data_IF_001191429837
#
_entry.id   IF_001191429837
#
_cell.length_a   1.000
_cell.length_b   1.000
_cell.length_c   1.000
_cell.angle_alpha   90.00
_cell.angle_beta   90.00
_cell.angle_gamma   90.00
#
_symmetry.space_group_name_H-M   'P 1'
#
loop_
_entity.id
_entity.type
_entity.pdbx_description
1 polymer ?
#
# COMPACT_ATOMS: atom_id res chain seq x y z
N UNK A 1 -29.57 13.00 6.36
CA UNK A 1 -28.33 13.18 5.53
C UNK A 1 -29.00 12.16 4.40
N UNK A 2 -28.24 12.45 3.52
CA UNK A 2 -28.86 11.74 2.13
C UNK A 2 -27.37 11.00 1.92
N UNK A 3 -27.68 9.69 1.12
CA UNK A 3 -26.72 9.22 1.02
C UNK A 3 -25.67 9.79 -0.59
N UNK A 4 -24.35 10.04 -0.74
CA UNK A 4 -23.97 10.52 -2.06
C UNK A 4 -23.97 9.04 -2.98
N UNK A 5 -24.53 9.17 -4.03
CA UNK A 5 -24.51 8.17 -5.51
C UNK A 5 -23.30 8.88 -6.09
N UNK A 6 -22.83 8.19 -6.39
CA UNK A 6 -21.44 8.44 -7.43
C UNK A 6 -22.12 7.86 -8.82
N UNK A 7 -22.69 9.00 -9.87
CA UNK A 7 -23.33 8.90 -11.09
C UNK A 7 -21.97 9.34 -12.50
N UNK A 8 -21.43 10.05 -12.15
CA UNK A 8 -20.56 10.59 -13.08
C UNK A 8 -18.94 9.55 -12.76
N UNK A 9 -18.01 9.62 -13.96
CA UNK A 9 -17.13 8.87 -14.39
C UNK A 9 -16.31 9.09 -12.86
N UNK A 10 -15.30 8.10 -12.18
CA UNK A 10 -14.51 7.96 -11.38
C UNK A 10 -13.36 8.57 -11.72
N UNK A 11 -12.47 9.81 -11.16
CA UNK A 11 -11.32 10.00 -11.83
C UNK A 11 -10.45 10.13 -10.32
N UNK A 12 -9.89 8.60 -10.11
CA UNK A 12 -9.15 8.06 -8.72
C UNK A 12 -7.71 8.81 -9.12
N UNK A 13 -7.33 9.74 -7.67
CA UNK A 13 -6.28 10.43 -7.50
C UNK A 13 -5.13 9.31 -6.44
N UNK A 14 -4.18 8.76 -6.84
CA UNK A 14 -3.58 7.70 -5.37
C UNK A 14 -2.46 8.63 -5.18
N UNK A 15 -2.29 8.80 -3.62
CA UNK A 15 -0.94 9.53 -3.44
C UNK A 15 -0.94 8.56 -2.31
N UNK A 16 1.06 8.36 -2.28
CA UNK A 16 1.77 6.91 -1.69
C UNK A 16 1.40 5.66 -2.44
N UNK A 17 0.85 5.56 -3.85
CA UNK A 17 -0.12 4.86 -4.82
C UNK A 17 0.19 3.71 -4.62
N UNK A 18 2.13 3.06 -3.93
CA UNK A 18 2.41 1.83 -3.75
C UNK A 18 2.54 0.94 -5.68
N UNK A 19 1.53 0.15 -4.95
CA UNK A 19 1.06 -0.85 -6.38
C UNK A 19 -0.34 -0.74 -6.45
N UNK A 20 -0.89 0.24 -6.20
CA UNK A 20 -2.36 0.22 -6.99
C UNK A 20 -3.82 -0.28 -6.45
N UNK A 21 -3.79 -0.69 -4.87
CA UNK A 21 -4.88 -1.51 -4.13
C UNK A 21 -5.78 -0.88 -4.54
N UNK A 22 -6.43 0.70 -4.65
CA UNK A 22 -7.47 1.15 -4.27
C UNK A 22 -8.14 1.21 -6.14
N UNK A 23 -7.36 1.17 -6.85
CA UNK A 23 -7.73 1.34 -8.35
C UNK A 23 -7.99 -0.57 -8.79
N UNK A 24 -7.43 -1.38 -8.04
CA UNK A 24 -7.46 -2.99 -8.50
C UNK A 24 -9.13 -3.26 -7.06
N UNK A 25 -9.09 -2.03 -6.45
CA UNK A 25 -10.55 -2.55 -5.82
C UNK A 25 -11.77 -1.74 -6.33
N UNK A 26 -11.30 -0.75 -7.07
CA UNK A 26 -12.46 0.04 -7.99
C UNK A 26 -12.96 -0.75 -9.28
N UNK A 27 -11.86 -1.17 -9.86
CA UNK A 27 -11.53 -2.70 -10.79
C UNK A 27 -12.69 -3.90 -10.42
N UNK A 28 -12.04 -4.19 -9.35
CA UNK A 28 -12.72 -5.62 -8.74
C UNK A 28 -14.34 -5.86 -8.24
N UNK A 29 -15.25 -4.06 -8.39
CA UNK A 29 -16.44 -3.76 -8.13
C UNK A 29 -16.79 -3.48 -9.36
N UNK A 30 -16.46 -3.17 -10.39
CA UNK A 30 -16.51 -3.21 -11.69
C UNK A 30 -17.33 -1.70 -11.84
N UNK A 31 -16.51 -0.94 -11.05
CA UNK A 31 -16.54 0.85 -11.07
C UNK A 31 -16.20 1.40 -11.91
N UNK A 32 -17.10 2.33 -12.67
CA UNK A 32 -16.74 3.36 -13.84
C UNK A 32 -15.91 4.20 -13.69
N UNK A 33 -14.50 4.34 -13.90
CA UNK A 33 -13.48 4.94 -13.51
C UNK A 33 -11.99 4.62 -14.52
N UNK A 34 -11.11 5.88 -14.27
CA UNK A 34 -9.81 6.13 -14.69
C UNK A 34 -8.94 6.23 -13.59
N UNK A 35 -7.71 6.13 -13.64
CA UNK A 35 -6.80 6.31 -12.80
C UNK A 35 -6.26 7.52 -13.61
N UNK A 36 -6.59 8.68 -12.74
CA UNK A 36 -6.35 9.77 -12.96
C UNK A 36 -4.54 11.05 -12.65
N UNK A 37 -4.64 10.22 -11.63
CA UNK A 37 -2.95 10.80 -11.53
C UNK A 37 -2.71 9.81 -10.05
N UNK A 38 -1.53 9.07 -10.36
CA UNK A 38 -0.65 8.32 -8.98
C UNK A 38 0.59 9.45 -8.81
N UNK A 39 0.85 9.22 -7.25
CA UNK A 39 1.62 9.38 -6.43
C UNK A 39 2.77 9.23 -5.42
N UNK A 40 3.89 8.45 -6.30
CA UNK A 40 4.90 7.01 -5.87
C UNK A 40 5.87 7.53 -6.13
N UNK A 41 7.49 7.82 -5.37
CA UNK A 41 8.35 8.05 -5.55
C UNK A 41 9.29 6.65 -5.43
N UNK A 42 8.88 5.64 -5.01
CA UNK A 42 9.68 4.71 -4.95
C UNK A 42 9.76 3.68 -6.34
N UNK A 43 10.42 3.38 -7.12
CA UNK A 43 10.45 3.29 -8.68
C UNK A 43 10.25 1.68 -9.11
N UNK A 44 10.21 0.80 -7.48
CA UNK A 44 9.85 -0.31 -7.57
C UNK A 44 8.59 -0.63 -7.64
N UNK A 45 7.80 0.04 -6.80
CA UNK A 45 6.19 -0.23 -6.63
C UNK A 45 5.68 0.79 -7.55
N UNK A 46 6.01 1.54 -8.31
CA UNK A 46 5.56 1.86 -9.87
C UNK A 46 5.82 1.39 -10.90
N UNK A 47 6.83 0.53 -10.43
CA UNK A 47 7.05 -0.58 -12.26
C UNK A 47 5.94 -1.46 -11.61
N UNK A 48 5.71 -2.25 -11.14
CA UNK A 48 4.64 -2.98 -10.64
C UNK A 48 3.43 -2.69 -10.31
N UNK A 49 3.29 -1.43 -10.26
CA UNK A 49 1.68 -0.30 -10.32
C UNK A 49 1.09 -0.56 -12.34
N UNK A 50 2.55 -0.11 -13.03
CA UNK A 50 1.87 -0.06 -14.08
C UNK A 50 2.04 -1.60 -14.81
N UNK A 51 3.07 -2.14 -14.68
CA UNK A 51 2.82 -4.02 -15.21
C UNK A 51 1.86 -4.48 -14.43
N UNK A 52 0.64 -4.09 -13.18
CA UNK A 52 -0.71 -4.29 -12.82
C UNK A 52 -1.65 -3.65 -13.39
N UNK A 53 -1.51 -2.78 -13.76
CA UNK A 53 -2.71 -1.55 -13.98
C UNK A 53 -2.64 -1.39 -15.80
N UNK A 54 -1.34 -1.63 -16.38
CA UNK A 54 -1.23 -0.80 -17.86
C UNK A 54 -0.34 -2.20 -18.22
N UNK A 55 -0.89 -3.32 -18.19
CA UNK A 55 0.29 -4.43 -18.76
C UNK A 55 0.37 -4.24 -20.40
N UNK A 56 -0.64 -3.57 -21.15
CA UNK A 56 -0.34 -3.55 -22.90
C UNK A 56 -0.20 -2.10 -23.17
N UNK A 57 0.59 -1.60 -22.01
CA UNK A 57 1.02 -0.14 -22.20
C UNK A 57 2.45 -0.20 -22.94
N UNK A 58 2.93 -0.46 -24.29
CA UNK A 58 4.42 -0.47 -24.71
C UNK A 58 4.65 0.25 -25.06
N UNK A 59 3.99 1.69 -24.85
CA UNK A 59 4.25 2.92 -25.26
C UNK A 59 5.73 3.48 -25.19
N UNK A 60 6.85 4.03 -25.56
CA UNK A 60 7.98 4.53 -25.40
C UNK A 60 7.69 6.16 -24.84
N UNK A 61 7.23 6.35 -24.01
CA UNK A 61 7.59 7.65 -23.48
C UNK A 61 8.66 8.40 -23.68
N UNK A 62 9.92 7.56 -23.92
CA UNK A 62 11.29 8.39 -23.90
C UNK A 62 11.32 8.98 -25.03
N UNK A 63 11.04 8.62 -25.92
CA UNK A 63 11.58 8.70 -27.83
C UNK A 63 12.79 9.13 -27.70
N UNK A 64 13.29 10.02 -28.40
CA UNK A 64 14.78 10.88 -28.51
C UNK A 64 15.62 11.34 -27.23
N UNK A 65 14.95 11.01 -26.32
CA UNK A 65 15.55 11.10 -24.96
C UNK A 65 16.93 10.60 -25.02
N UNK A 66 18.83 11.24 -24.66
CA UNK A 66 19.77 11.33 -24.85
C UNK A 66 19.71 10.26 -23.18
N UNK A 67 20.59 9.62 -22.79
CA UNK A 67 20.56 9.38 -21.43
C UNK A 67 20.78 10.31 -20.80
N UNK A 68 21.66 11.07 -20.66
CA UNK A 68 22.05 12.42 -19.86
C UNK A 68 20.46 13.00 -19.80
N UNK A 69 19.66 13.34 -20.40
CA UNK A 69 18.08 14.08 -20.67
C UNK A 69 17.31 13.45 -19.25
N UNK A 70 17.30 12.05 -19.80
CA UNK A 70 16.75 10.95 -18.85
C UNK A 70 17.25 10.94 -17.56
N UNK A 71 18.77 11.36 -17.30
CA UNK A 71 19.07 10.94 -16.09
C UNK A 71 18.78 12.73 -14.74
N UNK A 72 18.65 13.56 -16.19
CA UNK A 72 18.61 14.63 -15.29
C UNK A 72 16.96 15.15 -15.00
N UNK A 73 16.52 14.29 -15.69
CA UNK A 73 14.98 14.42 -15.93
C UNK A 73 14.58 13.61 -14.46
N UNK A 74 15.17 12.47 -14.18
CA UNK A 74 14.40 11.45 -13.22
C UNK A 74 15.21 12.15 -12.03
N UNK A 75 16.17 12.97 -11.92
CA UNK A 75 17.21 13.22 -11.04
C UNK A 75 16.17 14.70 -10.40
N UNK A 76 15.52 15.35 -11.64
CA UNK A 76 14.45 16.46 -11.25
C UNK A 76 13.33 16.07 -10.64
N UNK A 77 12.75 14.79 -10.56
CA UNK A 77 11.66 13.97 -9.86
C UNK A 77 11.87 13.76 -8.18
N UNK A 78 13.32 13.75 -8.11
CA UNK A 78 13.60 12.82 -6.29
C UNK A 78 12.60 11.29 -6.04
N UNK A 79 13.22 10.86 -7.61
CA UNK A 79 12.84 9.44 -8.10
C UNK A 79 13.40 8.65 -6.52
N UNK A 80 12.91 7.22 -5.95
CA UNK A 80 13.64 7.09 -4.80
C UNK A 80 13.95 5.01 -4.99
N UNK A 81 15.01 4.74 -4.67
CA UNK A 81 15.28 2.81 -5.23
C UNK A 81 15.03 2.51 -3.55
N UNK A 82 14.86 2.79 -2.96
CA UNK A 82 14.72 2.56 -1.49
C UNK A 82 13.65 2.97 -0.47
N UNK A 83 12.62 3.76 -0.92
CA UNK A 83 11.81 4.10 -0.51
C UNK A 83 12.20 5.09 0.53
N UNK A 84 13.23 5.20 1.05
CA UNK A 84 13.88 6.09 1.85
C UNK A 84 14.06 7.37 1.83
N UNK A 85 14.90 7.36 0.60
CA UNK A 85 15.92 8.93 0.27
C UNK A 85 15.74 8.66 -1.34
N UNK A 86 15.57 9.96 -1.61
CA UNK A 86 15.54 10.38 -3.34
C UNK A 86 17.19 9.91 -3.76
N UNK A 87 17.25 9.51 -4.46
CA UNK A 87 18.58 9.13 -5.52
C UNK A 87 19.42 10.74 -5.90
N UNK A 88 20.58 10.32 -5.70
CA UNK A 88 21.71 11.43 -5.98
C UNK A 88 22.33 11.23 -7.43
N UNK A 89 22.48 12.39 -8.18
CA UNK A 89 22.75 12.28 -9.55
C UNK A 89 23.47 11.18 -9.50
N UNK A 90 24.55 11.08 -8.64
CA UNK A 90 25.60 9.95 -9.17
C UNK A 90 25.24 9.12 -9.41
N UNK A 91 24.26 8.03 -8.24
CA UNK A 91 23.44 7.26 -8.25
C UNK A 91 22.55 6.65 -9.41
N UNK A 92 22.20 7.73 -10.03
CA UNK A 92 21.15 8.02 -11.37
C UNK A 92 22.46 7.58 -12.34
N UNK A 93 23.12 8.21 -12.58
CA UNK A 93 24.42 8.24 -13.94
C UNK A 93 25.04 7.10 -13.69
N UNK A 94 24.64 6.13 -12.75
CA UNK A 94 25.42 4.71 -12.87
C UNK A 94 24.31 3.61 -13.33
N UNK A 95 23.15 4.21 -13.76
CA UNK A 95 22.52 3.22 -14.06
C UNK A 95 22.08 2.94 -15.56
N UNK A 96 22.13 1.78 -15.91
CA UNK A 96 21.92 1.47 -17.37
C UNK A 96 21.37 2.14 -17.94
N UNK A 97 20.77 2.55 -19.30
CA UNK A 97 19.98 3.58 -20.44
C UNK A 97 18.81 2.48 -20.31
N UNK A 98 18.70 1.61 -20.37
CA UNK A 98 17.82 0.50 -20.71
C UNK A 98 16.62 0.65 -19.13
N UNK A 99 17.59 0.88 -17.89
CA UNK A 99 16.97 0.86 -16.61
C UNK A 99 15.87 2.39 -16.32
N UNK A 100 17.03 3.34 -16.82
CA UNK A 100 16.39 5.03 -16.89
C UNK A 100 14.91 5.07 -18.25
N UNK A 101 15.32 4.50 -19.38
CA UNK A 101 13.87 4.59 -19.65
C UNK A 101 12.78 3.89 -19.83
N UNK A 102 13.21 2.81 -18.75
CA UNK A 102 12.51 1.68 -18.26
C UNK A 102 10.98 2.54 -17.03
N UNK A 103 11.94 3.41 -15.92
CA UNK A 103 11.40 3.98 -15.52
C UNK A 103 10.73 5.19 -16.03
N UNK A 104 11.60 6.13 -16.69
CA UNK A 104 10.76 7.09 -17.38
C UNK A 104 9.31 6.54 -17.73
N UNK A 105 9.31 5.74 -18.45
CA UNK A 105 8.21 5.03 -19.30
C UNK A 105 7.10 4.99 -18.16
N UNK A 106 7.67 4.11 -17.25
CA UNK A 106 6.63 3.60 -15.60
C UNK A 106 5.92 4.54 -14.95
N UNK A 107 6.78 5.74 -15.42
CA UNK A 107 6.56 7.60 -14.60
C UNK A 107 4.98 8.18 -15.50
N UNK A 108 5.67 8.03 -17.02
CA UNK A 108 4.56 8.70 -17.82
C UNK A 108 3.23 7.56 -17.92
N UNK A 109 3.56 5.86 -18.29
CA UNK A 109 2.43 5.32 -18.28
C UNK A 109 1.19 5.76 -17.13
N UNK A 110 2.14 5.60 -16.26
CA UNK A 110 1.32 5.60 -14.77
C UNK A 110 0.44 7.10 -14.11
N UNK A 111 0.68 7.80 -15.18
CA UNK A 111 0.58 9.63 -14.71
C UNK A 111 0.74 10.07 -13.15
N UNK A 112 2.51 9.52 -13.06
CA UNK A 112 3.02 9.47 -11.60
C UNK A 112 3.54 10.87 -11.35
N UNK A 113 3.16 11.85 -10.34
CA UNK A 113 3.59 12.99 -9.57
C UNK A 113 5.13 12.54 -9.58
N UNK A 114 5.11 11.68 -8.57
CA UNK A 114 6.39 11.30 -7.94
C UNK A 114 6.42 11.40 -6.74
N UNK A 115 7.33 12.56 -6.37
CA UNK A 115 7.54 13.17 -5.15
C UNK A 115 6.83 14.04 -4.79
N UNK A 116 5.71 13.61 -3.72
CA UNK A 116 4.67 13.89 -3.29
C UNK A 116 5.09 16.05 -2.49
N UNK A 117 6.19 16.19 -1.77
CA UNK A 117 6.89 17.13 -1.77
C UNK A 117 7.12 18.20 -3.03
N UNK A 118 7.48 17.83 -3.69
CA UNK A 118 7.63 18.64 -5.44
C UNK A 118 6.18 18.91 -5.99
N UNK A 119 5.10 18.12 -5.62
CA UNK A 119 3.85 17.98 -6.60
C UNK A 119 3.07 19.11 -5.77
N UNK A 120 2.55 19.96 -6.66
CA UNK A 120 1.60 21.28 -6.26
C UNK A 120 0.24 20.67 -6.51
N UNK A 121 -0.50 21.50 -5.75
CA UNK A 121 -2.69 21.51 -5.49
C UNK A 121 -2.50 21.47 -7.01
N UNK A 122 -2.58 22.15 -8.26
CA UNK A 122 -2.48 22.08 -9.48
C UNK A 122 -2.14 20.92 -10.46
N UNK A 123 -1.04 20.13 -9.90
CA UNK A 123 -0.60 18.71 -10.28
C UNK A 123 -1.90 17.96 -10.64
N UNK A 124 -2.56 17.60 -9.45
CA UNK A 124 -3.78 16.89 -9.33
C UNK A 124 -4.69 16.82 -10.14
N UNK A 125 -4.86 17.98 -10.89
CA UNK A 125 -5.58 18.44 -11.96
C UNK A 125 -7.57 18.35 -12.18
N UNK A 126 -8.06 18.85 -10.59
CA UNK A 126 -8.83 18.69 -9.90
C UNK A 126 -9.73 19.87 -10.94
N UNK A 127 -10.61 19.51 -11.67
CA UNK A 127 -11.31 20.52 -12.23
C UNK A 127 -12.49 19.69 -12.36
N UNK A 128 -13.56 20.52 -13.54
CA UNK A 128 -14.71 20.06 -13.82
C UNK A 128 -15.67 19.25 -12.72
N UNK A 129 -15.66 19.58 -11.74
CA UNK A 129 -16.05 18.13 -10.82
C UNK A 129 -17.47 18.46 -10.94
N UNK A 130 -18.66 19.09 -11.38
CA UNK A 130 -19.66 18.82 -11.72
C UNK A 130 -20.26 17.51 -12.71
N UNK A 131 -18.80 17.21 -13.44
CA UNK A 131 -19.01 16.68 -14.79
C UNK A 131 -18.23 15.22 -14.36
N UNK A 132 -17.27 15.08 -13.41
CA UNK A 132 -16.22 13.98 -12.46
C UNK A 132 -16.56 14.09 -11.57
N UNK A 133 -16.24 12.94 -11.05
CA UNK A 133 -16.28 12.44 -9.36
C UNK A 133 -14.37 12.05 -8.84
N UNK A 134 -14.23 13.13 -8.29
CA UNK A 134 -12.51 12.86 -7.99
C UNK A 134 -12.61 12.33 -6.33
N UNK A 135 -12.29 10.73 -6.72
CA UNK A 135 -11.63 9.45 -5.49
C UNK A 135 -10.13 9.99 -5.65
N UNK A 136 -9.75 10.78 -3.94
CA UNK A 136 -8.19 11.16 -3.49
C UNK A 136 -8.05 10.02 -2.62
N UNK A 137 -7.47 8.90 -2.56
CA UNK A 137 -6.98 7.93 -1.92
C UNK A 137 -5.45 8.68 -1.34
N UNK A 138 -5.04 8.31 -0.17
CA UNK A 138 -3.79 8.40 0.54
C UNK A 138 -3.14 7.49 1.38
N UNK A 139 -2.15 6.53 1.64
CA UNK A 139 -1.50 5.89 2.24
C UNK A 139 -0.40 6.17 2.86
N UNK A 140 -0.12 7.19 3.56
CA UNK A 140 1.22 7.34 3.72
C UNK A 140 1.78 6.77 5.03
N UNK A 141 3.24 6.76 4.74
CA UNK A 141 4.37 5.61 5.36
C UNK A 141 3.88 5.79 6.90
N UNK A 142 3.67 4.50 7.39
CA UNK A 142 3.50 4.10 8.86
C UNK A 142 4.51 3.97 9.50
N UNK A 143 5.54 3.86 9.31
CA UNK A 143 6.72 3.36 9.52
C UNK A 143 7.12 4.00 11.09
N UNK A 144 6.49 5.26 11.25
CA UNK A 144 7.29 6.07 12.71
C UNK A 144 5.54 5.98 13.47
N UNK A 145 4.91 5.41 13.61
CA UNK A 145 3.29 5.07 13.71
C UNK A 145 3.67 3.74 14.58
N UNK A 146 3.83 2.72 14.01
CA UNK A 146 3.47 1.16 13.96
C UNK A 146 4.23 0.79 15.07
N UNK A 147 4.20 -0.40 16.06
CA UNK A 147 4.62 -1.20 16.73
C UNK A 147 6.34 -1.60 16.19
N UNK A 148 6.22 -1.96 14.74
CA UNK A 148 7.57 -2.44 14.00
C UNK A 148 8.30 -1.08 13.87
N UNK A 149 8.26 0.07 14.00
CA UNK A 149 8.90 1.57 13.60
C UNK A 149 9.41 2.42 15.11
N UNK A 150 10.22 3.10 15.01
CA UNK A 150 10.56 3.56 15.53
C UNK A 150 9.38 4.67 16.93
N UNK A 151 8.25 4.63 16.75
CA UNK A 151 6.99 4.99 17.13
C UNK A 151 7.24 6.77 17.66
N UNK A 152 7.82 7.17 16.41
CA UNK A 152 8.25 8.79 16.64
C UNK A 152 7.20 9.82 16.34
N UNK A 153 6.04 9.07 16.08
CA UNK A 153 4.42 10.20 15.55
C UNK A 153 4.60 10.84 14.15
N UNK A 154 3.68 11.39 14.10
CA UNK A 154 3.29 12.56 12.81
C UNK A 154 3.16 13.83 13.41
N UNK A 155 3.70 14.26 14.04
CA UNK A 155 3.95 15.75 14.14
C UNK A 155 4.40 16.44 13.36
N UNK A 156 3.76 18.02 13.04
CA UNK A 156 4.17 18.49 12.38
C UNK A 156 5.43 18.92 12.54
N UNK A 157 6.68 19.25 11.23
CA UNK A 157 7.69 18.83 11.40
C UNK A 157 8.78 18.34 11.58
N UNK A 158 8.28 17.04 12.50
CA UNK A 158 8.76 16.66 13.58
C UNK A 158 9.83 15.44 11.80
N UNK A 159 9.88 15.98 10.68
CA UNK A 159 10.56 15.59 9.79
C UNK A 159 10.07 13.85 9.59
N UNK A 160 9.11 13.43 10.26
CA UNK A 160 8.83 12.06 10.40
C UNK A 160 8.32 11.73 8.99
N UNK A 161 8.80 10.31 8.92
CA UNK A 161 7.68 9.71 7.30
C UNK A 161 6.34 9.49 7.68
N UNK A 162 6.10 9.34 8.72
CA UNK A 162 4.30 9.69 8.85
C UNK A 162 3.58 10.85 9.13
N UNK A 163 4.58 11.89 9.03
CA UNK A 163 4.27 13.49 8.56
C UNK A 163 3.94 13.54 7.21
N UNK A 164 4.32 12.65 6.16
CA UNK A 164 4.02 13.08 4.98
C UNK A 164 2.44 13.30 4.64
N UNK A 165 1.50 12.75 5.88
CA UNK A 165 -0.08 13.50 5.96
C UNK A 165 0.00 14.71 6.34
N UNK A 166 1.01 15.19 6.26
CA UNK A 166 0.58 17.05 6.07
C UNK A 166 1.10 17.52 4.60
N UNK A 167 1.82 16.73 4.33
CA UNK A 167 2.01 16.87 2.70
C UNK A 167 0.19 16.55 1.60
N UNK A 168 -0.33 15.82 2.32
CA UNK A 168 -1.72 16.21 1.39
C UNK A 168 -2.72 16.73 2.16
N UNK A 169 -2.33 17.72 3.64
CA UNK A 169 -3.30 19.01 3.87
C UNK A 169 -2.86 20.32 2.94
N UNK A 170 -1.25 20.22 2.40
CA UNK A 170 -0.66 21.47 1.39
C UNK A 170 -1.29 21.52 0.17
N UNK A 171 -1.44 20.14 -0.24
CA UNK A 171 -2.16 20.11 -1.64
C UNK A 171 -3.24 19.96 -1.62
N UNK A 172 -4.04 19.68 -0.58
CA UNK A 172 -5.55 20.30 -0.43
C UNK A 172 -5.89 21.93 -0.18
N UNK A 173 -4.49 22.56 0.27
CA UNK A 173 -5.25 24.01 0.16
C UNK A 173 -4.72 24.84 -0.77
N UNK A 174 -4.07 24.23 -1.30
CA UNK A 174 -3.35 24.70 -2.53
C UNK A 174 -4.20 24.19 -3.57
N UNK A 175 -5.00 23.65 -3.94
CA UNK A 175 -6.01 23.19 -4.63
C UNK A 175 -6.70 23.83 -4.85
N UNK A 176 -7.59 24.63 -5.82
CA UNK A 176 -8.69 25.32 -6.84
C UNK A 176 -9.99 24.63 -6.10
N UNK A 177 -10.24 23.44 -6.70
CA UNK A 177 -11.29 22.66 -6.36
C UNK A 177 -10.89 21.36 -6.12
N UNK A 178 -11.68 21.06 -4.95
CA UNK A 178 -11.52 19.89 -3.96
C UNK A 178 -11.90 18.56 -4.39
N UNK A 179 -11.39 17.18 -4.15
CA UNK A 179 -12.01 16.18 -4.71
C UNK A 179 -13.61 15.36 -3.53
N UNK A 180 -14.28 15.28 -4.26
CA UNK A 180 -15.92 15.03 -3.50
C UNK A 180 -15.58 14.01 -2.28
N UNK A 181 -14.30 12.91 -2.79
CA UNK A 181 -14.01 12.12 -1.61
C UNK A 181 -13.02 11.80 -1.41
N UNK A 182 -12.37 11.79 -0.25
CA UNK A 182 -10.95 11.45 0.62
C UNK A 182 -11.58 9.80 1.30
N UNK A 183 -10.08 9.14 0.42
CA UNK A 183 -10.25 7.83 1.39
C UNK A 183 -8.67 7.50 1.87
N UNK A 184 -8.70 7.63 3.47
CA UNK A 184 -7.37 7.52 4.22
C UNK A 184 -7.02 5.90 4.56
N UNK A 185 -6.14 5.24 4.35
CA UNK A 185 -5.62 4.35 4.78
C UNK A 185 -4.56 3.92 5.78
N UNK A 186 -4.08 3.67 6.97
CA UNK A 186 -3.19 3.54 7.58
C UNK A 186 -3.29 2.59 8.55
N UNK A 187 -2.39 2.55 9.15
CA UNK A 187 -2.39 1.38 10.89
C UNK A 187 -3.18 1.94 11.74
N UNK A 188 -3.67 1.01 13.03
CA UNK A 188 -4.67 1.55 13.50
C UNK A 188 -4.07 2.21 14.34
N UNK A 189 -2.75 2.29 14.83
CA UNK A 189 -2.11 2.84 15.47
C UNK A 189 -2.14 4.78 15.28
N UNK A 190 -2.65 5.03 13.81
CA UNK A 190 -3.19 6.45 13.70
C UNK A 190 -3.82 6.96 14.52
N UNK A 191 -5.18 6.57 15.22
CA UNK A 191 -5.99 6.29 15.86
C UNK A 191 -6.34 6.66 17.28
N UNK A 192 -4.67 5.70 17.77
CA UNK A 192 -4.57 5.39 18.97
C UNK A 192 -4.24 6.76 20.37
N UNK A 193 -4.09 6.34 21.14
CA UNK A 193 -4.37 8.10 22.29
C UNK A 193 -3.05 8.94 22.08
N UNK A 194 -2.19 8.00 21.29
CA UNK A 194 -0.59 8.97 21.27
C UNK A 194 -0.07 9.75 20.17
N UNK A 195 -1.17 9.09 18.96
CA UNK A 195 -1.85 10.06 17.40
C UNK A 195 -2.70 10.80 17.53
N UNK A 196 -3.82 10.50 18.52
CA UNK A 196 -5.52 11.08 18.22
C UNK A 196 -5.04 12.72 18.40
N UNK A 197 -4.17 13.27 18.64
CA UNK A 197 -4.06 14.90 18.48
C UNK A 197 -4.28 15.44 17.00
N UNK A 198 -3.27 14.80 16.47
CA UNK A 198 -2.33 14.95 15.16
C UNK A 198 -4.31 14.50 14.20
N UNK A 199 -4.37 13.11 14.77
CA UNK A 199 -5.61 12.85 13.98
C UNK A 199 -7.13 13.62 14.56
N UNK A 200 -7.17 13.99 15.04
CA UNK A 200 -8.02 15.05 15.37
C UNK A 200 -7.99 16.30 14.44
N UNK A 201 -6.79 17.14 15.01
CA UNK A 201 -6.35 18.37 13.93
C UNK A 201 -6.78 17.70 12.42
N UNK A 202 -6.15 16.94 11.81
CA UNK A 202 -6.59 16.57 10.16
C UNK A 202 -7.79 16.71 10.17
N UNK A 203 -8.38 15.41 11.17
CA UNK A 203 -10.26 16.08 10.88
C UNK A 203 -10.96 17.04 10.75
N UNK A 204 -10.36 17.97 11.65
CA UNK A 204 -10.46 19.71 12.00
C UNK A 204 -10.59 20.29 10.97
N UNK A 205 -8.95 19.91 9.95
CA UNK A 205 -8.32 20.23 9.18
C UNK A 205 -9.59 19.95 7.91
N UNK A 206 -9.91 19.29 7.55
CA UNK A 206 -11.06 18.51 6.67
C UNK A 206 -12.30 18.68 6.87
N UNK A 207 -12.97 19.13 7.60
CA UNK A 207 -14.17 19.72 8.34
C UNK A 207 -14.38 20.98 7.97
N UNK A 208 -12.98 21.80 8.07
CA UNK A 208 -13.37 23.07 7.58
C UNK A 208 -12.82 23.49 6.17
N UNK A 209 -12.89 22.15 5.33
CA UNK A 209 -12.96 22.41 4.34
C UNK A 209 -14.26 22.04 3.35
N UNK A 210 -14.83 21.69 4.69
CA UNK A 210 -16.21 21.31 4.25
C UNK A 210 -16.61 19.73 4.00
N UNK A 211 -15.76 18.91 4.38
CA UNK A 211 -15.90 17.00 4.39
C UNK A 211 -16.62 16.99 6.26
N UNK A 212 -17.23 15.60 5.28
CA UNK A 212 -17.53 15.31 6.86
C UNK A 212 -17.29 13.67 7.00
N UNK A 213 -16.20 13.65 8.14
CA UNK A 213 -15.29 12.48 8.60
C UNK A 213 -15.53 11.42 8.81
N UNK A 214 -15.82 10.15 8.47
CA UNK A 214 -15.88 9.07 8.55
C UNK A 214 -14.94 7.48 9.00
N UNK A 215 -14.18 7.28 10.28
CA UNK A 215 -13.26 6.53 10.75
C UNK A 215 -13.47 5.38 11.20
N UNK A 216 -13.13 4.00 10.94
CA UNK A 216 -13.59 2.95 11.69
C UNK A 216 -11.85 1.81 11.28
N UNK A 217 -11.62 1.07 12.18
CA UNK A 217 -10.77 -0.30 11.62
C UNK A 217 -11.33 -0.75 11.31
N UNK A 218 -10.49 -1.40 9.96
CA UNK A 218 -10.97 -3.06 9.57
C UNK A 218 -10.43 -3.89 9.23
N UNK A 219 -10.41 -5.15 9.57
CA UNK A 219 -10.36 -6.13 9.39
C UNK A 219 -10.30 -6.86 7.72
N UNK A 220 -9.24 -6.99 7.29
CA UNK A 220 -9.82 -8.02 5.73
C UNK A 220 -10.02 -9.39 5.89
N UNK A 221 -9.51 -9.89 6.91
CA UNK A 221 -10.31 -11.90 6.88
C UNK A 221 -11.63 -11.16 7.21
N UNK A 222 -12.32 -10.05 7.39
CA UNK A 222 -13.81 -9.75 8.20
C UNK A 222 -14.32 -9.71 6.65
N UNK A 223 -13.77 -9.42 5.38
CA UNK A 223 -14.39 -8.98 4.33
C UNK A 223 -13.92 -9.89 3.66
N UNK A 224 -13.91 -11.26 3.59
CA UNK A 224 -13.64 -12.32 2.85
C UNK A 224 -12.12 -12.48 1.89
N UNK A 225 -11.23 -11.80 2.44
CA UNK A 225 -9.75 -11.86 2.67
C UNK A 225 -9.55 -12.75 3.53
N UNK A 226 -8.37 -14.04 2.89
CA UNK A 226 -7.75 -14.60 3.79
C UNK A 226 -6.33 -14.28 4.39
N UNK A 227 -6.56 -13.08 4.63
CA UNK A 227 -5.24 -11.62 5.62
C UNK A 227 -5.81 -11.74 7.08
N UNK A 228 -4.94 -11.67 7.55
CA UNK A 228 -5.23 -10.84 9.13
C UNK A 228 -4.40 -9.57 9.05
N UNK A 229 -5.43 -8.83 8.49
CA UNK A 229 -4.99 -7.25 7.96
C UNK A 229 -5.46 -6.18 8.48
N UNK A 230 -5.43 -5.82 9.47
CA UNK A 230 -6.22 -4.29 10.33
C UNK A 230 -5.58 -3.06 9.92
N UNK A 231 -6.59 -2.17 9.45
CA UNK A 231 -6.17 -1.03 9.03
C UNK A 231 -7.12 -0.07 9.51
N UNK A 232 -6.91 1.04 9.67
CA UNK A 232 -7.70 2.13 10.11
C UNK A 232 -8.12 2.88 8.76
N UNK A 233 -9.12 2.97 8.63
CA UNK A 233 -9.73 3.62 7.04
C UNK A 233 -10.30 5.16 7.55
N UNK A 234 -10.54 5.71 7.07
CA UNK A 234 -11.16 7.19 7.14
C UNK A 234 -11.94 7.84 5.58
N UNK A 235 -13.43 7.82 5.35
CA UNK A 235 -13.80 8.20 4.06
C UNK A 235 -14.17 9.74 4.69
N UNK A 236 -13.95 9.98 4.02
CA UNK A 236 -14.48 11.78 4.24
C UNK A 236 -14.94 12.19 2.79
N UNK A 237 -16.21 12.73 3.21
CA UNK A 237 -17.16 13.21 1.61
C UNK A 237 -17.47 14.42 1.77
N UNK A 238 -17.38 15.19 0.51
CA UNK A 238 -17.44 16.90 0.64
C UNK A 238 -18.98 17.45 0.68
N UNK A 239 -19.48 17.60 1.44
CA UNK A 239 -20.94 18.41 1.61
C UNK A 239 -21.73 17.43 2.40
N UNK A 240 -22.94 17.57 2.57
CA UNK A 240 -23.84 17.28 3.42
C UNK A 240 -24.30 15.62 3.32
N UNK A 241 -23.31 14.65 3.09
CA UNK A 241 -23.95 13.15 2.77
C UNK A 241 -23.12 12.32 4.03
N UNK A 242 -24.12 11.53 4.46
CA UNK A 242 -23.66 10.25 5.37
C UNK A 242 -22.47 8.99 4.03
N UNK A 243 -21.99 8.42 5.46
CA UNK A 243 -21.46 7.53 4.97
C UNK A 243 -21.64 6.53 6.03
N UNK A 244 -21.59 5.40 5.70
CA UNK A 244 -21.59 3.83 6.57
C UNK A 244 -20.46 2.50 5.83
N UNK A 245 -19.89 2.48 7.08
CA UNK A 245 -18.99 1.27 6.23
C UNK A 245 -19.92 0.07 5.86
N UNK A 246 -19.52 -0.84 5.13
CA UNK A 246 -20.17 -1.97 4.74
C UNK A 246 -19.60 -3.34 5.96
N UNK A 247 -20.42 -3.70 6.48
CA UNK A 247 -21.13 -4.95 7.64
C UNK A 247 -19.92 -6.39 7.10
N UNK A 248 -19.28 -6.84 8.12
CA UNK A 248 -18.59 -8.18 7.75
C UNK A 248 -19.18 -9.27 6.60
N UNK A 249 -18.53 -9.64 5.86
CA UNK A 249 -19.00 -10.53 4.92
C UNK A 249 -18.18 -12.21 5.92
N UNK A 250 -18.40 -13.44 5.51
CA UNK A 250 -17.78 -14.88 6.07
C UNK A 250 -16.64 -14.86 5.82
N UNK A 251 -15.27 -15.57 5.84
CA UNK A 251 -14.34 -15.65 5.33
C UNK A 251 -14.66 -17.06 4.65
N UNK A 252 -14.47 -17.48 3.57
CA UNK A 252 -14.92 -18.42 2.51
C UNK A 252 -13.56 -19.26 1.70
N UNK A 253 -12.36 -18.26 2.29
CA UNK A 253 -11.21 -18.42 1.29
C UNK A 253 -10.49 -18.75 2.49
N UNK A 254 -9.03 -19.28 2.15
CA UNK A 254 -7.74 -19.56 2.94
C UNK A 254 -6.49 -19.05 2.06
N UNK A 255 -5.71 -19.33 2.14
CA UNK A 255 -4.26 -18.82 1.51
C UNK A 255 -3.89 -19.59 0.37
N UNK A 256 -4.19 -20.91 0.30
CA UNK A 256 -4.08 -21.31 -0.56
C UNK A 256 -4.96 -21.38 -1.84
N UNK A 257 -5.99 -20.93 -1.89
CA UNK A 257 -6.66 -20.19 -3.16
C UNK A 257 -6.21 -19.23 -3.96
N UNK A 258 -4.94 -18.67 -3.41
CA UNK A 258 -4.31 -17.37 -4.16
C UNK A 258 -3.17 -17.63 -4.68
N UNK A 259 -2.59 -18.97 -4.58
CA UNK A 259 -1.26 -19.32 -4.71
C UNK A 259 -1.45 -20.40 -5.88
N UNK A 260 -0.84 -20.02 -6.64
CA UNK A 260 -0.61 -20.36 -8.08
C UNK A 260 -0.32 -22.28 -7.92
N UNK A 261 -0.55 -23.06 -8.66
CA UNK A 261 -0.76 -24.54 -8.10
C UNK A 261 1.09 -24.71 -9.14
N UNK A 262 1.44 -23.82 -10.50
CA UNK A 262 2.45 -23.93 -10.68
C UNK A 262 3.39 -23.03 -10.95
N UNK A 263 4.39 -23.27 -9.74
CA UNK A 263 5.49 -22.07 -9.99
C UNK A 263 7.29 -22.37 -10.53
N UNK A 264 7.89 -20.97 -11.10
CA UNK A 264 9.38 -21.66 -11.93
C UNK A 264 10.17 -21.83 -10.67
N UNK A 265 10.62 -22.81 -10.72
CA UNK A 265 11.74 -23.18 -9.82
C UNK A 265 12.59 -21.99 -8.91
N UNK A 266 13.02 -21.04 -9.77
CA UNK A 266 13.11 -19.48 -8.94
C UNK A 266 12.75 -18.81 -8.14
N UNK A 267 11.16 -19.45 -8.08
CA UNK A 267 11.00 -18.97 -6.61
C UNK A 267 10.48 -20.02 -5.41
N UNK A 268 11.10 -21.14 -5.30
CA UNK A 268 11.23 -22.04 -4.39
C UNK A 268 12.60 -21.97 -3.20
N UNK A 269 12.42 -21.91 -2.00
CA UNK A 269 13.12 -21.66 -1.30
C UNK A 269 13.62 -22.87 -1.12
N UNK A 270 14.82 -23.36 -2.16
CA UNK A 270 15.39 -24.50 -1.58
C UNK A 270 17.11 -24.42 -0.83
N UNK A 271 16.99 -23.85 0.31
CA UNK A 271 18.39 -24.05 0.87
C UNK A 271 17.77 -24.92 2.29
N UNK A 272 18.68 -25.33 2.99
CA UNK A 272 19.42 -26.53 3.46
C UNK A 272 18.86 -26.06 4.74
N UNK A 273 18.75 -24.90 5.32
CA UNK A 273 18.07 -24.30 6.50
C UNK A 273 16.32 -24.66 6.15
N UNK A 274 16.05 -24.43 4.88
CA UNK A 274 14.78 -24.39 5.08
C UNK A 274 14.03 -26.11 5.02
N UNK A 275 15.23 -26.98 4.38
CA UNK A 275 14.43 -27.89 4.60
C UNK A 275 15.01 -28.54 5.83
N UNK A 276 15.65 -28.21 7.14
CA UNK A 276 16.00 -28.86 7.80
C UNK A 276 14.49 -28.09 9.02
N UNK A 277 14.58 -26.99 8.61
CA UNK A 277 13.23 -26.38 9.63
C UNK A 277 12.01 -26.99 8.97
N UNK A 278 11.81 -27.69 7.96
CA UNK A 278 10.35 -28.68 7.73
C UNK A 278 10.65 -29.76 8.04
N UNK A 279 11.76 -30.44 8.53
CA UNK A 279 12.61 -31.53 8.87
C UNK A 279 11.40 -31.62 10.49
N UNK A 280 12.19 -30.27 10.84
CA UNK A 280 12.22 -29.51 12.27
C UNK A 280 10.96 -29.75 12.95
N UNK A 281 9.72 -28.93 12.18
CA UNK A 281 8.50 -28.76 12.19
C UNK A 281 7.57 -30.27 12.03
N UNK A 282 8.07 -31.00 11.12
CA UNK A 282 7.52 -31.99 10.38
C UNK A 282 7.68 -33.32 12.38
N UNK A 283 9.08 -33.14 12.24
CA UNK A 283 9.29 -34.06 13.59
C UNK A 283 8.62 -33.67 15.07
N UNK A 284 8.52 -32.36 15.56
CA UNK A 284 7.40 -31.85 16.34
C UNK A 284 6.38 -31.91 16.41
N UNK A 285 5.56 -32.49 15.06
CA UNK A 285 4.10 -32.54 14.88
C UNK A 285 3.74 -30.69 15.04
N UNK A 286 4.21 -30.41 14.46
CA UNK A 286 3.90 -28.66 14.41
C UNK A 286 3.48 -28.45 12.85
N UNK A 287 4.23 -29.23 11.77
CA UNK A 287 2.96 -29.74 10.60
C UNK A 287 2.32 -30.93 11.10
N UNK A 288 0.74 -30.23 10.96
CA UNK A 288 0.16 -31.39 10.71
C UNK A 288 -0.71 -31.53 9.15
N UNK A 289 -0.71 -32.61 8.69
CA UNK A 289 -0.85 -32.65 7.26
C UNK A 289 -2.51 -32.19 7.25
N UNK A 290 -2.99 -32.86 8.23
CA UNK A 290 -4.85 -32.60 8.02
C UNK A 290 -5.28 -31.46 8.71
N UNK A 291 -4.50 -30.49 9.42
CA UNK A 291 -5.43 -29.94 10.24
C UNK A 291 -3.99 -28.29 10.23
N UNK A 292 -3.57 -27.53 9.25
CA UNK A 292 -2.88 -26.59 9.00
C UNK A 292 -3.78 -25.51 10.22
N UNK A 293 -4.63 -25.28 11.01
CA UNK A 293 -4.91 -24.39 11.42
C UNK A 293 -4.80 -24.17 12.97
N UNK A 294 -4.30 -25.07 13.30
CA UNK A 294 -4.45 -25.53 14.97
C UNK A 294 -2.57 -25.24 15.62
N UNK A 295 -1.91 -24.45 15.29
CA UNK A 295 -1.10 -23.95 16.66
C UNK A 295 -1.18 -24.36 17.63
N UNK A 296 -1.69 -25.02 18.32
CA UNK A 296 -1.91 -26.17 19.80
C UNK A 296 -0.66 -25.44 20.70
N UNK A 297 -1.03 -23.57 21.25
CA UNK A 297 0.33 -23.34 21.84
C UNK A 297 -1.02 -22.34 22.96
N UNK A 298 -0.89 -22.80 24.32
CA UNK A 298 -1.79 -22.49 25.31
C UNK A 298 -2.54 -21.35 24.96
N UNK A 299 -3.47 -21.05 25.45
CA UNK A 299 -4.21 -19.69 25.75
C UNK A 299 -4.57 -18.51 24.80
N UNK A 300 -4.05 -18.79 23.40
CA UNK A 300 -3.84 -17.44 22.73
C UNK A 300 -5.25 -17.53 21.70
N UNK A 301 -5.12 -16.12 21.59
CA UNK A 301 -6.65 -15.57 20.55
C UNK A 301 -6.32 -16.06 19.22
N UNK A 302 -7.48 -16.69 19.15
CA UNK A 302 -7.54 -17.25 17.68
C UNK A 302 -7.66 -16.20 16.37
N UNK A 303 -7.19 -15.24 16.84
CA UNK A 303 -7.42 -13.48 15.67
C UNK A 303 -5.96 -13.35 14.66
N UNK A 304 -4.75 -14.19 15.14
CA UNK A 304 -3.72 -14.41 14.67
C UNK A 304 -2.79 -15.53 14.10
N UNK A 305 -2.84 -15.29 13.06
CA UNK A 305 -1.85 -16.24 12.42
C UNK A 305 -0.42 -16.49 13.00
N UNK A 306 -0.36 -17.67 13.58
CA UNK A 306 1.13 -17.72 14.54
C UNK A 306 2.13 -18.68 13.54
N UNK A 307 3.31 -17.97 13.50
CA UNK A 307 4.20 -18.81 12.36
C UNK A 307 4.61 -19.99 12.72
N UNK A 308 4.67 -21.23 12.32
CA UNK A 308 4.93 -22.33 12.53
C UNK A 308 6.79 -22.50 12.68
N UNK A 309 7.58 -21.40 12.45
CA UNK A 309 8.79 -21.84 12.18
C UNK A 309 9.55 -20.43 12.07
N UNK A 310 11.27 -20.66 11.86
CA UNK A 310 11.78 -19.44 11.37
C UNK A 310 13.14 -19.83 10.84
N UNK A 311 12.90 -19.34 9.64
CA UNK A 311 14.70 -19.99 8.44
C UNK A 311 15.83 -18.90 8.72
N UNK A 312 15.49 -18.32 9.76
CA UNK A 312 17.16 -17.34 10.27
C UNK A 312 17.17 -17.30 11.25
N UNK A 313 18.54 -17.60 11.64
CA UNK A 313 19.12 -17.27 13.42
C UNK A 313 18.79 -15.66 13.79
N UNK A 314 17.86 -15.68 13.45
CA UNK A 314 17.13 -13.99 14.05
C UNK A 314 16.91 -14.47 15.35
N UNK A 315 16.43 -13.54 16.21
CA UNK A 315 15.48 -12.87 17.49
C UNK A 315 14.29 -13.49 17.31
N UNK A 316 13.46 -14.37 16.41
CA UNK A 316 12.26 -14.60 15.91
C UNK A 316 11.22 -13.11 15.62
N UNK A 317 11.75 -12.02 15.85
CA UNK A 317 10.94 -10.97 15.86
C UNK A 317 10.75 -10.32 14.57
N UNK A 318 11.57 -10.60 13.63
CA UNK A 318 11.20 -10.09 12.54
C UNK A 318 10.17 -10.93 11.46
N UNK A 319 9.12 -10.14 11.24
CA UNK A 319 7.90 -10.78 10.17
C UNK A 319 8.17 -12.02 9.39
N UNK A 320 9.02 -11.01 8.51
CA UNK A 320 9.76 -11.93 7.03
C UNK A 320 10.45 -13.25 7.01
N UNK A 321 11.12 -13.45 8.68
CA UNK A 321 11.69 -14.80 9.18
C UNK A 321 10.18 -15.91 9.70
N UNK A 322 8.76 -15.75 9.75
CA UNK A 322 8.04 -16.60 9.85
C UNK A 322 7.72 -17.40 8.74
N UNK A 323 7.48 -18.44 8.96
CA UNK A 323 6.64 -19.49 7.93
C UNK A 323 5.43 -19.72 8.34
N UNK A 324 4.32 -19.96 7.40
CA UNK A 324 3.04 -19.56 7.33
C UNK A 324 2.25 -21.06 7.02
N UNK A 325 1.49 -21.32 7.45
CA UNK A 325 0.60 -22.95 6.95
C UNK A 325 -0.25 -22.56 5.70
N UNK A 326 0.14 -22.95 4.30
CA UNK A 326 -0.76 -22.76 3.21
C UNK A 326 -2.48 -22.51 3.42
N UNK A 327 -3.10 -23.12 4.54
CA UNK A 327 -4.22 -23.14 4.79
C UNK A 327 -4.59 -21.96 5.48
N UNK A 328 -3.80 -21.46 6.06
CA UNK A 328 -3.82 -20.12 7.11
C UNK A 328 -4.24 -18.97 6.45
N UNK A 329 -4.57 -18.27 7.34
CA UNK A 329 -4.62 -16.65 7.00
C UNK A 329 -3.53 -15.85 6.99
N UNK A 330 -2.72 -15.57 5.86
CA UNK A 330 -1.45 -14.63 5.79
C UNK A 330 -1.44 -13.68 6.45
N UNK A 331 -0.53 -12.83 7.15
CA UNK A 331 -0.03 -12.12 7.69
C UNK A 331 -0.18 -10.88 6.75
N UNK A 332 0.01 -9.60 7.00
CA UNK A 332 -0.19 -8.81 6.22
C UNK A 332 1.32 -8.67 5.32
N UNK A 333 1.35 -8.09 4.20
CA UNK A 333 2.30 -7.83 3.29
C UNK A 333 2.91 -6.46 3.46
N UNK A 334 3.93 -5.87 3.47
CA UNK A 334 4.64 -4.70 4.11
C UNK A 334 5.51 -4.28 2.88
N UNK A 335 5.90 -3.03 2.92
CA UNK A 335 6.93 -2.33 1.74
C UNK A 335 8.49 -3.02 1.79
N UNK A 336 9.00 -3.92 2.76
CA UNK A 336 10.09 -4.78 2.62
C UNK A 336 9.57 -6.08 1.99
N UNK A 337 8.61 -5.96 1.81
CA UNK A 337 7.97 -7.87 1.33
C UNK A 337 8.69 -8.56 0.17
N UNK A 338 9.24 -7.50 -0.64
CA UNK A 338 9.87 -7.52 -1.67
C UNK A 338 11.42 -8.18 -2.09
N UNK A 339 11.69 -7.90 -1.01
CA UNK A 339 12.90 -8.16 -0.07
C UNK A 339 13.25 -9.52 0.65
N UNK A 340 11.94 -9.99 1.16
CA UNK A 340 11.26 -10.62 1.82
C UNK A 340 10.36 -11.38 1.58
N UNK A 341 10.25 -12.63 1.06
CA UNK A 341 9.15 -13.41 0.68
C UNK A 341 8.26 -13.70 1.77
N UNK A 342 7.04 -13.86 1.29
CA UNK A 342 5.87 -15.05 3.04
C UNK A 342 6.36 -16.28 2.03
N UNK A 343 7.08 -17.03 3.19
CA UNK A 343 7.60 -18.11 2.97
C UNK A 343 6.27 -19.46 3.28
N UNK A 344 6.09 -20.32 2.73
CA UNK A 344 4.89 -21.28 2.82
C UNK A 344 5.42 -22.07 2.63
N UNK A 345 5.10 -23.40 3.29
CA UNK A 345 5.06 -24.76 3.33
C UNK A 345 3.91 -25.82 2.52
N UNK A 346 4.30 -26.09 1.57
CA UNK A 346 3.60 -27.06 0.57
C UNK A 346 3.70 -28.35 1.67
N UNK A 347 2.72 -28.98 1.80
CA UNK A 347 2.54 -30.33 2.49
C UNK A 347 3.16 -31.61 1.55
#
# INVERSE_FOLDING_TARGET
MEKLEIKNHIRLIELFAGIGSQAMALRNIGADFETYRTCEWWVQPNASYKAIHYPDDNTDYSGEMTKEQLQQWLFSKGISSDGKKPMTLQQIQRKPEKWLRDTFNNIKATKNLVNIQQAKGKDLGIEETEKYTYILTYSFPCQDLSVAGKMKGMDRGAGTRSGMLWEVERLLKETEQLPQILLMENVPQVMQKKNMHNFLEWQQFLESKGYKNYAQTLNAKDYGIAQNRNRAYMVSVLGDYSYTFPGPVPLTTCMADYLEDEVEEKYYINTEKAENLIIDLVESGKLDKEVSNTIRGGGQRFDRPAPMGFIENGTGSHQSNQVYAKQGIARCLDATDYKHQIKVVDE
#
